data_IF_732486618302
#
_entry.id   IF_732486618302
#
_cell.length_a   1.000
_cell.length_b   1.000
_cell.length_c   1.000
_cell.angle_alpha   90.00
_cell.angle_beta   90.00
_cell.angle_gamma   90.00
#
_symmetry.space_group_name_H-M   'P 1'
#
loop_
_entity.id
_entity.type
_entity.pdbx_description
1 polymer ?
#
# COMPACT_ATOMS: atom_id res chain seq x y z
N UNK A 1 -13.80 9.36 -2.36
CA UNK A 1 -12.62 9.18 -1.72
C UNK A 1 -12.24 7.64 -1.38
N UNK A 2 -13.19 7.15 -0.26
CA UNK A 2 -12.70 5.60 -0.27
C UNK A 2 -12.68 4.26 -1.16
N UNK A 3 -13.06 4.66 -2.19
CA UNK A 3 -13.14 3.40 -3.24
C UNK A 3 -12.53 3.10 -4.55
N UNK A 4 -11.29 4.24 -4.36
CA UNK A 4 -10.06 3.98 -4.94
C UNK A 4 -8.85 2.96 -5.14
N UNK A 5 -8.71 1.98 -6.12
CA UNK A 5 -7.93 0.84 -5.97
C UNK A 5 -6.16 1.24 -5.08
N UNK A 6 -5.81 2.44 -5.22
CA UNK A 6 -4.80 2.93 -4.26
C UNK A 6 -5.05 2.72 -3.04
N UNK A 7 -5.99 3.28 -2.64
CA UNK A 7 -6.65 2.89 -1.45
C UNK A 7 -6.82 1.87 -0.69
N UNK A 8 -7.38 1.04 -1.72
CA UNK A 8 -7.59 -0.29 -1.02
C UNK A 8 -5.35 -0.93 -0.79
N UNK A 9 -5.37 -0.79 -1.57
CA UNK A 9 -3.41 -1.05 -1.49
C UNK A 9 -3.10 -0.80 0.15
N UNK A 10 -3.56 0.78 -0.19
CA UNK A 10 -2.82 1.62 0.84
C UNK A 10 -3.18 0.49 2.64
N UNK A 11 -4.65 0.29 2.22
CA UNK A 11 -5.72 0.29 3.78
C UNK A 11 -4.98 -1.60 4.11
N UNK A 12 -4.92 -2.33 2.43
CA UNK A 12 -4.33 -4.01 3.08
C UNK A 12 -2.66 -4.03 3.43
N UNK A 13 -1.79 -3.09 3.76
CA UNK A 13 -0.59 -2.56 4.24
C UNK A 13 -1.22 -2.34 5.52
N UNK A 14 -2.41 -2.07 6.17
CA UNK A 14 -2.82 -1.62 7.76
C UNK A 14 -3.81 -2.75 8.46
N UNK A 15 -4.58 -3.21 7.58
CA UNK A 15 -5.75 -4.20 8.12
C UNK A 15 -5.57 -5.34 7.23
N UNK A 16 -6.22 -6.56 7.87
CA UNK A 16 -6.26 -7.79 7.58
C UNK A 16 -7.06 -7.86 6.07
N UNK A 17 -6.90 -8.80 5.17
CA UNK A 17 -7.70 -8.83 4.18
C UNK A 17 -9.59 -9.03 4.49
N UNK A 18 -9.44 -9.59 5.63
CA UNK A 18 -10.89 -9.90 5.95
C UNK A 18 -11.57 -8.70 6.98
N UNK A 19 -10.86 -7.57 6.97
CA UNK A 19 -11.44 -6.44 7.73
C UNK A 19 -11.23 -5.24 6.44
N UNK A 20 -10.69 -5.20 5.77
CA UNK A 20 -10.75 -4.56 4.52
C UNK A 20 -12.14 -3.48 4.15
N UNK A 21 -13.38 -4.51 4.05
CA UNK A 21 -14.87 -3.90 4.02
C UNK A 21 -15.35 -2.99 5.72
N UNK A 22 -14.39 -4.08 6.35
CA UNK A 22 -15.20 -3.38 7.73
C UNK A 22 -14.38 -1.39 8.13
N UNK A 23 -13.33 -1.83 8.17
CA UNK A 23 -12.25 -0.70 8.00
C UNK A 23 -12.91 0.38 7.28
N UNK A 24 -13.11 0.60 5.68
CA UNK A 24 -13.67 1.65 5.02
C UNK A 24 -14.81 2.05 5.66
N UNK A 25 -15.76 1.41 5.79
CA UNK A 25 -17.45 1.84 6.33
C UNK A 25 -16.86 2.30 8.01
N UNK A 26 -16.05 2.20 8.93
CA UNK A 26 -15.66 2.81 9.68
C UNK A 26 -14.37 4.24 9.25
N UNK A 27 -14.25 4.20 8.67
CA UNK A 27 -13.37 5.36 8.02
C UNK A 27 -14.84 6.10 7.58
N UNK A 28 -15.82 5.90 6.27
CA UNK A 28 -17.01 6.73 6.22
C UNK A 28 -18.14 7.32 7.25
N UNK A 29 -17.64 6.21 8.35
CA UNK A 29 -18.69 6.53 9.21
C UNK A 29 -17.78 7.52 10.22
N UNK A 30 -16.80 7.77 10.65
CA UNK A 30 -15.69 9.03 11.16
C UNK A 30 -15.92 10.35 9.92
N UNK A 31 -15.76 10.19 8.75
CA UNK A 31 -15.95 11.24 8.20
C UNK A 31 -17.89 11.21 7.97
N UNK A 32 -18.41 10.99 8.05
CA UNK A 32 -19.86 11.42 8.29
C UNK A 32 -20.36 11.79 9.62
N UNK A 33 -19.46 12.16 10.74
CA UNK A 33 -19.03 12.94 12.06
C UNK A 33 -19.69 11.89 12.87
N UNK A 34 -19.19 10.77 12.74
CA UNK A 34 -19.91 10.02 13.97
C UNK A 34 -17.77 9.38 14.84
N UNK A 35 -18.11 9.75 16.26
CA UNK A 35 -17.06 9.85 16.65
C UNK A 35 -16.94 8.68 17.84
N UNK A 36 -18.27 7.96 18.18
CA UNK A 36 -17.56 7.37 19.20
C UNK A 36 -17.54 5.41 18.83
N UNK A 37 -17.47 4.53 18.91
CA UNK A 37 -17.02 3.37 18.96
C UNK A 37 -18.71 2.77 18.87
N UNK A 38 -19.09 2.88 20.08
CA UNK A 38 -20.81 2.45 19.71
C UNK A 38 -21.42 3.04 18.95
N UNK A 39 -21.62 4.27 18.40
CA UNK A 39 -22.17 4.90 17.52
C UNK A 39 -21.95 4.15 16.11
N UNK A 40 -20.34 4.08 15.97
CA UNK A 40 -20.23 3.20 14.49
C UNK A 40 -20.28 1.89 14.74
N UNK A 41 -20.02 1.03 15.97
CA UNK A 41 -20.87 -0.44 16.20
C UNK A 41 -22.53 0.24 15.78
N UNK A 42 -23.00 0.64 16.00
CA UNK A 42 -24.63 0.71 15.48
C UNK A 42 -25.07 1.44 14.25
N UNK A 43 -24.54 1.98 13.59
CA UNK A 43 -24.44 2.55 12.47
C UNK A 43 -24.09 1.53 11.28
N UNK A 44 -23.28 0.50 11.12
CA UNK A 44 -22.23 -0.21 10.90
C UNK A 44 -22.73 -1.72 10.63
N UNK A 45 -23.16 -1.77 11.80
CA UNK A 45 -23.45 -3.43 12.42
C UNK A 45 -22.03 -4.24 12.81
N UNK A 46 -21.00 -3.71 12.59
CA UNK A 46 -19.89 -4.17 12.52
C UNK A 46 -19.64 -4.67 14.62
N UNK A 47 -18.94 -5.40 14.56
CA UNK A 47 -18.60 -6.37 16.47
C UNK A 47 -18.04 -5.00 16.63
N UNK A 48 -18.71 -4.31 18.03
CA UNK A 48 -18.02 -3.77 18.58
C UNK A 48 -16.21 -3.97 19.07
N UNK A 49 -15.95 -4.94 19.46
CA UNK A 49 -14.64 -5.23 19.76
C UNK A 49 -13.71 -5.35 18.20
N UNK A 50 -14.40 -5.97 16.55
CA UNK A 50 -13.93 -5.26 15.91
C UNK A 50 -13.95 -3.91 15.54
N UNK A 51 -14.62 -2.89 15.86
CA UNK A 51 -14.54 -1.58 15.46
C UNK A 51 -13.43 -0.58 16.02
N UNK A 52 -13.43 -1.23 17.76
CA UNK A 52 -12.40 -0.94 18.19
C UNK A 52 -10.69 -1.20 17.39
N UNK A 53 -10.57 -2.78 17.72
CA UNK A 53 -9.49 -2.97 16.91
C UNK A 53 -9.02 -2.19 15.50
N UNK A 54 -9.74 -1.78 14.91
CA UNK A 54 -9.74 -1.06 13.45
C UNK A 54 -9.41 -0.03 14.11
N UNK A 55 -10.43 1.03 14.77
CA UNK A 55 -9.66 2.02 15.30
C UNK A 55 -8.53 2.83 15.76
N UNK A 56 -7.95 1.48 16.88
CA UNK A 56 -6.39 1.63 16.99
C UNK A 56 -5.71 1.19 15.77
N UNK A 57 -6.08 0.35 15.07
CA UNK A 57 -5.09 0.39 13.94
C UNK A 57 -4.85 1.45 12.61
N UNK A 58 -6.23 2.18 12.99
CA UNK A 58 -6.32 3.44 12.22
C UNK A 58 -5.40 4.19 12.85
N UNK A 59 -5.27 4.79 13.92
CA UNK A 59 -4.57 5.61 15.24
C UNK A 59 -3.06 5.20 15.13
N UNK A 60 -2.77 3.66 14.95
CA UNK A 60 -1.53 3.60 14.75
C UNK A 60 -0.73 3.86 13.42
N UNK A 61 -1.53 3.68 12.28
CA UNK A 61 -1.61 4.25 11.34
C UNK A 61 -1.23 6.38 11.03
N UNK A 62 -1.34 6.59 12.23
CA UNK A 62 -1.54 7.97 11.80
C UNK A 62 -2.93 8.76 11.56
N UNK A 63 -3.74 7.97 10.87
CA UNK A 63 -4.90 8.52 10.28
C UNK A 63 -6.36 8.99 11.02
N UNK A 64 -6.17 8.54 12.25
CA UNK A 64 -7.19 8.72 13.19
C UNK A 64 -6.09 9.04 14.50
N UNK A 65 -7.00 10.18 15.20
CA UNK A 65 -6.91 10.52 16.37
C UNK A 65 -8.09 10.15 17.49
N UNK A 66 -7.97 9.93 18.75
CA UNK A 66 -8.90 9.92 19.74
C UNK A 66 -8.79 11.08 21.08
N UNK A 67 -9.83 11.55 21.62
CA UNK A 67 -10.02 11.39 23.21
C UNK A 67 -10.10 11.13 24.06
N UNK A 68 -9.62 10.85 24.87
CA UNK A 68 -10.62 10.24 26.44
C UNK A 68 -11.22 10.92 27.15
N UNK A 69 -12.53 11.40 27.40
CA UNK A 69 -13.54 12.32 28.48
C UNK A 69 -13.80 10.79 29.07
N UNK A 70 -13.15 11.76 31.16
CA UNK A 70 -13.93 11.18 31.94
C UNK A 70 -15.18 11.97 32.53
N UNK A 71 -16.55 10.99 32.20
CA UNK A 71 -17.75 11.55 32.85
C UNK A 71 -17.54 12.23 34.21
N UNK A 72 -17.82 12.93 34.59
CA UNK A 72 -17.55 13.42 36.39
C UNK A 72 -18.69 12.59 37.27
N UNK A 73 -19.63 12.75 36.59
CA UNK A 73 -20.49 11.96 37.66
C UNK A 73 -20.86 10.60 37.38
N UNK A 74 -21.02 9.90 36.25
CA UNK A 74 -20.76 8.58 36.32
C UNK A 74 -19.11 8.03 36.37
N UNK A 75 -18.53 8.63 36.15
CA UNK A 75 -16.95 8.46 36.15
C UNK A 75 -16.71 6.92 35.20
N UNK A 76 -17.52 7.04 34.00
CA UNK A 76 -17.50 6.27 33.24
C UNK A 76 -16.28 7.23 32.02
N UNK A 77 -15.45 6.03 30.90
CA UNK A 77 -15.07 6.56 30.17
C UNK A 77 -15.14 6.45 28.50
N UNK A 78 -15.40 7.86 28.23
CA UNK A 78 -15.74 7.93 26.77
C UNK A 78 -14.64 8.23 25.65
N UNK A 79 -14.32 7.14 24.69
CA UNK A 79 -13.54 8.00 23.56
C UNK A 79 -14.27 8.17 22.50
N UNK A 80 -13.74 9.83 22.03
CA UNK A 80 -14.23 10.42 20.66
C UNK A 80 -13.15 10.33 19.92
N UNK A 81 -13.19 9.53 18.56
CA UNK A 81 -12.86 9.53 17.33
C UNK A 81 -12.68 10.43 16.65
N UNK A 82 -11.40 11.02 15.93
CA UNK A 82 -11.36 12.17 15.03
C UNK A 82 -10.55 11.33 13.72
N UNK A 83 -11.10 11.96 12.66
CA UNK A 83 -10.53 11.58 11.14
C UNK A 83 -9.35 12.22 10.34
N UNK A 84 -8.26 12.27 10.47
CA UNK A 84 -7.52 13.15 9.82
C UNK A 84 -7.38 12.92 8.62
N UNK A 85 -7.87 13.84 7.77
CA UNK A 85 -8.21 13.61 6.87
C UNK A 85 -7.03 14.16 5.72
N UNK A 86 -6.05 15.46 6.30
CA UNK A 86 -5.04 16.11 5.77
C UNK A 86 -4.03 14.44 5.79
N UNK A 87 -3.78 14.31 7.28
CA UNK A 87 -2.85 12.83 7.23
C UNK A 87 -2.84 11.51 6.06
N UNK A 88 -4.26 11.40 6.18
CA UNK A 88 -4.52 10.30 5.74
C UNK A 88 -4.87 10.05 3.77
N UNK A 89 -4.72 11.71 3.37
CA UNK A 89 -4.07 11.98 2.37
C UNK A 89 -2.60 12.09 1.65
N UNK A 90 -2.25 12.76 2.72
CA UNK A 90 -0.62 12.50 3.13
C UNK A 90 0.04 10.90 2.80
N UNK A 91 -0.35 10.41 3.59
CA UNK A 91 0.24 9.13 3.45
C UNK A 91 -0.20 8.32 2.23
N UNK A 92 -1.35 8.61 2.31
CA UNK A 92 -2.02 7.85 0.46
C UNK A 92 -0.66 8.30 -0.76
N UNK A 93 -0.68 9.64 -0.52
CA UNK A 93 0.37 10.00 -1.47
C UNK A 93 1.69 9.85 -1.48
N UNK A 94 2.23 9.49 -0.13
CA UNK A 94 3.63 8.97 0.08
C UNK A 94 3.92 7.66 -0.04
N UNK A 95 2.55 6.46 0.12
CA UNK A 95 2.88 5.32 0.36
C UNK A 95 2.96 4.81 -1.85
N UNK A 96 2.06 6.06 -2.55
CA UNK A 96 1.56 5.83 -4.00
C UNK A 96 2.78 6.27 -4.98
N UNK A 97 4.04 7.49 -4.21
CA UNK A 97 5.01 7.99 -4.32
C UNK A 97 6.11 7.29 -4.36
N UNK A 98 6.64 6.99 -3.52
CA UNK A 98 7.38 5.63 -2.72
C UNK A 98 7.19 4.43 -3.86
N UNK A 99 5.73 3.97 -3.89
CA UNK A 99 5.76 2.61 -5.45
C UNK A 99 6.14 3.12 -6.90
N UNK A 100 5.23 4.12 -7.22
CA UNK A 100 5.86 4.76 -8.46
C UNK A 100 7.60 4.85 -8.47
N UNK A 101 8.11 5.46 -7.49
CA UNK A 101 9.74 5.36 -7.66
C UNK A 101 10.53 4.41 -7.82
N UNK A 102 9.71 3.44 -7.02
CA UNK A 102 10.64 1.75 -7.22
C UNK A 102 10.41 1.22 -8.41
N UNK A 103 9.23 1.65 -8.84
CA UNK A 103 8.48 0.81 -10.47
C UNK A 103 9.46 1.65 -11.28
N UNK A 104 9.95 3.05 -11.56
CA UNK A 104 10.40 4.01 -12.11
C UNK A 104 12.17 3.34 -12.19
N UNK A 105 12.76 3.26 -10.79
CA UNK A 105 13.63 2.84 -10.43
C UNK A 105 14.19 1.34 -11.29
N UNK A 106 13.26 0.11 -10.97
CA UNK A 106 13.40 -0.96 -11.40
C UNK A 106 13.37 -0.88 -13.13
N UNK A 107 12.12 -0.45 -13.68
CA UNK A 107 12.59 -0.17 -14.94
C UNK A 107 13.75 0.48 -15.93
N UNK A 108 14.15 1.53 -15.32
CA UNK A 108 15.10 2.72 -15.29
C UNK A 108 16.42 1.91 -15.35
N UNK A 109 16.66 0.80 -14.80
CA UNK A 109 17.84 0.02 -13.93
C UNK A 109 17.93 -1.44 -15.28
N UNK A 110 17.00 -1.82 -15.25
CA UNK A 110 16.19 -2.46 -16.91
C UNK A 110 16.84 -2.18 -18.22
N UNK A 111 16.28 -0.80 -18.24
CA UNK A 111 16.52 0.09 -19.42
C UNK A 111 18.33 0.32 -19.64
N UNK A 112 19.25 0.75 -18.61
CA UNK A 112 20.21 1.04 -18.60
C UNK A 112 21.55 -0.14 -18.36
N UNK A 113 21.20 -1.36 -17.88
CA UNK A 113 21.64 -2.46 -17.76
C UNK A 113 21.59 -3.34 -18.44
N UNK A 114 22.64 -4.26 -18.95
CA UNK A 114 22.74 -5.58 -19.38
C UNK A 114 22.47 -6.94 -18.30
N UNK A 115 21.78 -8.05 -18.38
CA UNK A 115 21.06 -8.91 -17.55
C UNK A 115 21.54 -10.17 -18.41
N UNK A 116 22.14 -10.69 -17.82
CA UNK A 116 22.47 -12.74 -18.01
C UNK A 116 21.71 -13.77 -17.22
N UNK A 117 21.24 -14.76 -17.48
CA UNK A 117 20.60 -15.74 -17.01
C UNK A 117 21.16 -16.93 -17.53
N UNK A 118 21.63 -17.88 -16.76
CA UNK A 118 21.80 -19.33 -16.63
C UNK A 118 20.66 -19.81 -17.85
N UNK A 119 21.56 -20.21 -19.22
CA UNK A 119 20.72 -20.89 -20.12
C UNK A 119 20.22 -22.20 -19.93
N UNK A 120 20.81 -22.81 -18.28
CA UNK A 120 19.78 -24.21 -18.27
C UNK A 120 18.56 -23.87 -17.34
N UNK A 121 18.56 -23.25 -16.66
CA UNK A 121 17.45 -22.84 -15.48
C UNK A 121 17.78 -20.91 -15.00
N UNK A 122 17.09 -20.32 -14.72
CA UNK A 122 16.64 -18.92 -15.03
C UNK A 122 16.70 -18.66 -13.26
N UNK A 123 16.37 -19.44 -12.61
CA UNK A 123 16.34 -19.49 -11.22
C UNK A 123 17.24 -20.16 -10.60
N UNK A 124 18.71 -20.59 -11.32
CA UNK A 124 20.27 -20.53 -11.04
C UNK A 124 20.90 -19.30 -11.02
N UNK A 125 20.51 -18.09 -12.15
CA UNK A 125 21.49 -17.39 -11.84
C UNK A 125 20.58 -16.04 -12.99
N UNK A 126 20.31 -14.54 -12.12
CA UNK A 126 19.92 -13.72 -12.83
C UNK A 126 20.82 -12.54 -12.47
N UNK A 127 21.86 -12.34 -13.01
CA UNK A 127 22.54 -11.12 -12.51
C UNK A 127 22.62 -9.92 -13.41
N UNK A 128 22.91 -8.52 -12.91
CA UNK A 128 23.55 -7.82 -14.43
C UNK A 128 25.18 -8.08 -14.82
N UNK A 129 25.45 -7.14 -15.52
CA UNK A 129 27.02 -7.47 -16.41
C UNK A 129 28.14 -7.16 -14.96
N UNK A 130 27.92 -6.52 -14.26
CA UNK A 130 28.62 -6.73 -13.17
C UNK A 130 29.00 -7.66 -12.54
N UNK A 131 27.49 -8.25 -11.74
CA UNK A 131 27.82 -9.72 -10.83
C UNK A 131 27.91 -10.71 -12.09
N UNK A 132 27.75 -10.78 -13.06
CA UNK A 132 28.08 -11.79 -14.33
C UNK A 132 29.38 -11.66 -14.65
N UNK A 133 30.32 -11.04 -14.52
CA UNK A 133 31.49 -10.93 -14.37
C UNK A 133 32.32 -11.23 -13.48
N UNK A 134 31.83 -11.27 -12.23
CA UNK A 134 32.63 -12.14 -11.22
C UNK A 134 32.59 -13.25 -11.16
N UNK A 135 31.44 -13.95 -12.32
CA UNK A 135 31.70 -15.10 -11.83
C UNK A 135 32.09 -15.39 -13.77
N UNK A 136 32.75 -14.60 -14.14
CA UNK A 136 33.38 -15.01 -15.73
C UNK A 136 32.80 -15.08 -16.74
N UNK A 137 30.89 -14.76 -16.34
CA UNK A 137 29.84 -15.22 -17.34
C UNK A 137 29.43 -16.71 -17.43
N UNK A 138 29.65 -17.70 -16.22
CA UNK A 138 29.31 -18.34 -15.86
C UNK A 138 28.28 -18.91 -14.66
N UNK A 139 27.42 -19.79 -14.59
CA UNK A 139 26.55 -20.17 -13.89
C UNK A 139 27.39 -20.25 -13.18
N UNK A 140 27.24 -20.23 -11.72
CA UNK A 140 28.06 -21.00 -10.20
C UNK A 140 27.33 -22.38 -10.17
N UNK A 141 26.09 -22.26 -10.30
CA UNK A 141 25.22 -24.04 -10.00
C UNK A 141 25.51 -24.80 -11.13
N UNK A 142 25.57 -24.69 -11.56
CA UNK A 142 26.10 -25.96 -13.36
C UNK A 142 27.05 -25.67 -14.01
N UNK A 143 27.95 -24.22 -13.99
CA UNK A 143 29.01 -24.26 -14.79
C UNK A 143 28.62 -24.79 -16.68
N UNK A 144 27.61 -24.19 -16.75
CA UNK A 144 27.16 -23.56 -18.42
C UNK A 144 27.45 -22.27 -18.22
N UNK A 145 27.86 -21.45 -19.76
CA UNK A 145 27.85 -19.95 -20.03
C UNK A 145 26.49 -19.49 -19.96
N UNK A 146 26.54 -18.20 -19.22
CA UNK A 146 25.76 -17.17 -19.20
C UNK A 146 24.89 -16.66 -20.52
N UNK A 147 23.66 -16.53 -20.67
CA UNK A 147 22.71 -15.83 -21.63
C UNK A 147 22.73 -14.71 -21.76
N UNK A 148 22.57 -13.82 -22.84
CA UNK A 148 22.02 -12.59 -22.31
C UNK A 148 20.67 -12.48 -22.05
N UNK A 149 19.98 -11.60 -20.87
CA UNK A 149 18.27 -11.59 -20.71
C UNK A 149 17.47 -10.96 -21.62
N UNK A 150 16.40 -11.59 -22.02
CA UNK A 150 15.29 -10.60 -22.97
C UNK A 150 14.74 -9.86 -21.97
N UNK A 151 15.02 -8.83 -21.77
CA UNK A 151 13.83 -7.92 -20.66
C UNK A 151 12.41 -7.41 -21.45
N UNK A 152 11.99 -7.59 -22.79
CA UNK A 152 11.29 -6.86 -23.07
C UNK A 152 9.84 -7.07 -22.62
N UNK A 153 9.89 -8.11 -22.39
CA UNK A 153 8.14 -8.71 -21.74
C UNK A 153 8.04 -8.19 -20.27
N UNK A 154 9.21 -7.70 -19.65
CA UNK A 154 9.34 -7.68 -17.82
C UNK A 154 9.13 -6.00 -18.52
N UNK A 155 10.18 -5.13 -18.66
CA UNK A 155 9.64 -3.84 -19.20
C UNK A 155 8.69 -3.49 -19.92
N UNK A 156 7.29 -4.01 -20.41
CA UNK A 156 6.80 -3.97 -20.74
C UNK A 156 5.08 -3.87 -20.02
N UNK A 157 5.62 -5.36 -18.94
CA UNK A 157 4.92 -5.02 -18.12
C UNK A 157 4.86 -4.18 -16.71
N UNK A 158 6.28 -3.73 -16.18
CA UNK A 158 6.76 -2.29 -15.48
C UNK A 158 5.64 -1.23 -16.22
N UNK A 159 5.89 -1.02 -17.36
CA UNK A 159 5.21 0.44 -18.03
C UNK A 159 3.89 0.27 -18.11
N UNK A 160 2.79 -0.80 -18.34
CA UNK A 160 1.93 -1.09 -17.92
C UNK A 160 1.24 -0.86 -16.72
N UNK A 161 2.12 -1.51 -15.44
CA UNK A 161 1.88 -1.32 -14.08
C UNK A 161 2.19 0.61 -13.61
N UNK A 162 2.76 0.67 -14.22
CA UNK A 162 3.39 2.52 -13.95
C UNK A 162 1.76 3.30 -14.59
N UNK A 163 1.55 3.12 -15.48
CA UNK A 163 0.83 3.85 -16.57
C UNK A 163 -0.66 3.46 -15.57
N UNK A 164 -1.17 2.11 -15.12
CA UNK A 164 -2.73 2.09 -14.21
C UNK A 164 -2.52 2.93 -13.07
N UNK A 165 -1.19 2.52 -12.18
CA UNK A 165 -0.70 3.63 -11.09
C UNK A 165 -1.67 5.18 -11.19
N UNK A 166 -0.60 5.70 -12.39
CA UNK A 166 -0.54 7.35 -12.84
C UNK A 166 -1.98 7.19 -12.66
N UNK A 167 -2.95 6.46 -13.55
CA UNK A 167 -4.54 6.65 -13.57
C UNK A 167 -4.80 6.87 -12.52
N UNK A 168 -4.91 5.64 -11.27
CA UNK A 168 -5.55 5.40 -10.56
C UNK A 168 -5.18 6.45 -9.31
N UNK A 169 -3.74 7.26 -9.11
CA UNK A 169 -3.85 7.96 -8.71
C UNK A 169 -4.16 9.35 -8.66
N UNK A 170 -4.47 9.94 -10.12
CA UNK A 170 -5.08 11.26 -10.61
C UNK A 170 -6.39 10.83 -10.35
N UNK A 171 -7.07 9.74 -10.06
CA UNK A 171 -8.56 9.70 -10.25
C UNK A 171 -8.49 9.83 -8.38
N UNK A 172 -7.45 9.41 -7.86
CA UNK A 172 -7.34 9.68 -6.05
C UNK A 172 -7.68 11.56 -5.95
N UNK A 173 -6.65 12.24 -6.48
CA UNK A 173 -6.12 13.20 -6.48
C UNK A 173 -7.46 14.14 -7.06
N UNK A 174 -8.38 13.83 -8.15
CA UNK A 174 -9.70 14.30 -8.33
C UNK A 174 -10.91 13.95 -7.79
N UNK A 175 -10.83 13.03 -6.90
CA UNK A 175 -11.85 12.24 -6.28
C UNK A 175 -11.50 13.97 -4.03
N UNK A 176 -10.34 14.07 -4.14
CA UNK A 176 -10.12 14.96 -2.60
C UNK A 176 -10.22 16.50 -3.37
N UNK A 177 -10.11 16.73 -4.61
CA UNK A 177 -10.39 18.63 -5.20
C UNK A 177 -12.12 18.81 -4.91
N UNK A 178 -13.08 17.55 -5.45
CA UNK A 178 -14.10 17.66 -5.56
C UNK A 178 -15.18 17.51 -3.91
N UNK A 179 -14.24 17.60 -2.71
CA UNK A 179 -15.19 17.51 -1.68
C UNK A 179 -14.27 17.81 -0.31
#
# INVERSE_FOLDING_TARGET
>A
MINNPIVNDFLEGIVDADDLKNVKQIIQALIDGIETDEAIHEKTDIKLNTVRKLLYKLHDASIATYKRNKDPETQWFTYTWKFDKEEYVEKITEFYTERLNKRQEALDNLENNLYFVCCMDQEHFKGDYTESSEYEFYCPVCDYELEPYDAKKEKSLLKRRITLDKKNFKKFEDAINKQ
#
